data_IF_743400557908
#
_entry.id   IF_743400557908
#
_cell.length_a   1.000
_cell.length_b   1.000
_cell.length_c   1.000
_cell.angle_alpha   90.00
_cell.angle_beta   90.00
_cell.angle_gamma   90.00
#
_symmetry.space_group_name_H-M   'P 1'
#
loop_
_entity.id
_entity.type
_entity.pdbx_description
1 polymer ?
#
# COMPACT_ATOMS: atom_id res chain seq x y z
N UNK A 1 7.13 6.29 -7.17
CA UNK A 1 6.68 7.23 -6.53
C UNK A 1 7.15 8.46 -6.10
N UNK A 2 6.44 9.55 -6.51
CA UNK A 2 7.15 10.76 -5.81
C UNK A 2 6.16 10.98 -4.64
N UNK A 3 7.16 12.31 -4.15
CA UNK A 3 7.16 12.79 -3.23
C UNK A 3 5.38 13.55 -2.58
N UNK A 4 4.29 13.14 -1.51
CA UNK A 4 3.06 14.10 -1.74
C UNK A 4 2.05 13.06 -0.88
N UNK A 5 0.73 13.73 -1.18
CA UNK A 5 -0.57 13.29 -0.48
C UNK A 5 -1.45 11.99 -1.31
N UNK A 6 -1.26 11.01 -1.23
CA UNK A 6 -2.31 10.23 -1.91
C UNK A 6 -3.22 10.08 -1.48
N UNK A 7 -4.88 9.31 -1.93
CA UNK A 7 -5.37 8.74 -1.75
C UNK A 7 -5.47 7.63 -2.65
N UNK A 8 -6.06 6.39 -1.82
CA UNK A 8 -6.19 4.98 -2.29
C UNK A 8 -7.57 4.73 -2.83
N UNK A 9 -7.92 4.73 -3.83
CA UNK A 9 -9.12 4.36 -4.74
C UNK A 9 -8.95 2.32 -5.26
N UNK A 10 -9.80 2.16 -4.47
CA UNK A 10 -9.89 0.45 -4.93
C UNK A 10 -10.70 0.42 -5.89
N UNK A 11 -10.38 -1.02 -6.90
CA UNK A 11 -10.99 -1.51 -8.24
C UNK A 11 -12.68 -1.77 -7.04
N UNK A 12 -13.42 -2.25 -8.35
CA UNK A 12 -15.00 -2.52 -7.93
C UNK A 12 -15.67 -3.38 -6.80
N UNK A 13 -14.49 -4.60 -7.48
CA UNK A 13 -14.14 -5.53 -6.72
C UNK A 13 -13.77 -5.47 -5.13
N UNK A 14 -13.21 -4.54 -4.93
CA UNK A 14 -12.38 -4.13 -3.61
C UNK A 14 -13.14 -2.89 -2.75
N UNK A 15 -14.28 -2.59 -2.99
CA UNK A 15 -14.76 -1.24 -2.97
C UNK A 15 -15.00 -0.92 -1.10
N UNK A 16 -14.96 -2.51 -0.26
CA UNK A 16 -15.14 -2.70 1.30
C UNK A 16 -14.30 -2.51 1.86
N UNK A 17 -12.80 -2.23 0.88
CA UNK A 17 -11.56 -2.24 1.46
C UNK A 17 -11.89 -1.16 2.30
N UNK A 18 -10.77 -0.48 3.63
CA UNK A 18 -10.87 1.29 4.14
C UNK A 18 -10.23 1.80 2.67
N UNK A 19 -10.85 3.00 3.15
CA UNK A 19 -10.71 3.99 2.36
C UNK A 19 -9.78 4.69 3.31
N UNK A 20 -8.21 5.27 3.03
CA UNK A 20 -6.98 5.67 3.69
C UNK A 20 -6.37 7.07 2.61
N UNK A 21 -6.12 7.60 3.10
CA UNK A 21 -4.88 8.68 2.64
C UNK A 21 -3.07 8.15 3.15
N UNK A 22 -2.69 8.82 2.49
CA UNK A 22 -1.30 8.82 2.87
C UNK A 22 -0.06 9.60 2.02
N UNK A 23 1.15 10.14 2.79
CA UNK A 23 2.20 11.17 2.66
C UNK A 23 3.10 10.25 2.33
N UNK A 24 3.91 10.60 1.41
CA UNK A 24 5.48 9.87 0.88
C UNK A 24 5.67 10.92 0.89
N UNK A 25 6.92 10.58 1.66
CA UNK A 25 8.40 11.58 2.07
C UNK A 25 9.44 10.93 2.09
N UNK A 26 10.14 10.69 0.68
CA UNK A 26 11.78 10.17 0.39
C UNK A 26 10.81 8.28 0.50
N UNK A 27 11.38 7.85 1.04
CA UNK A 27 11.59 6.61 1.65
C UNK A 27 10.00 6.33 2.64
N UNK A 28 9.57 7.01 3.40
CA UNK A 28 9.04 7.01 4.51
C UNK A 28 7.54 7.15 3.99
N UNK A 29 6.74 6.47 4.26
CA UNK A 29 4.91 6.48 3.99
C UNK A 29 4.28 6.78 5.74
N UNK A 30 3.50 7.33 5.19
CA UNK A 30 2.80 8.10 6.70
C UNK A 30 1.20 7.95 6.36
N UNK A 31 0.13 6.91 6.79
CA UNK A 31 -1.09 7.02 6.69
C UNK A 31 -1.90 7.74 7.37
N UNK A 32 -2.36 8.96 6.90
CA UNK A 32 -3.17 9.99 7.45
C UNK A 32 -4.85 9.47 6.99
N UNK A 33 -5.94 10.08 7.57
CA UNK A 33 -7.33 9.73 7.59
C UNK A 33 -7.25 7.63 8.11
N UNK A 34 -6.33 7.08 8.33
CA UNK A 34 -6.23 6.08 8.99
C UNK A 34 -6.68 6.09 10.49
N UNK A 35 -7.22 5.06 11.25
CA UNK A 35 -7.77 4.47 12.60
C UNK A 35 -6.64 4.39 13.68
N UNK A 36 -5.62 4.39 12.17
CA UNK A 36 -4.22 3.58 13.04
C UNK A 36 -3.09 4.29 12.92
N UNK A 37 -2.87 5.46 12.12
CA UNK A 37 -1.66 6.61 11.48
C UNK A 37 -0.68 6.10 11.22
N UNK A 38 -0.57 4.45 10.96
CA UNK A 38 1.03 3.87 10.57
C UNK A 38 1.89 4.55 9.92
N UNK A 39 2.97 4.16 10.36
CA UNK A 39 4.48 4.57 9.64
C UNK A 39 5.17 3.26 8.86
N UNK A 40 5.20 3.64 7.66
CA UNK A 40 6.23 2.29 6.68
C UNK A 40 7.02 3.02 5.85
N UNK A 41 8.46 2.34 6.20
CA UNK A 41 9.87 2.44 4.87
C UNK A 41 8.73 1.57 3.89
N UNK A 42 9.54 2.15 2.41
CA UNK A 42 9.49 1.87 1.13
C UNK A 42 10.54 0.83 1.21
N UNK A 43 10.73 -0.71 0.64
CA UNK A 43 11.60 -0.92 0.27
C UNK A 43 11.32 -1.37 -1.63
N UNK A 44 12.15 -0.68 -2.53
CA UNK A 44 12.07 -1.41 -4.04
C UNK A 44 12.32 -2.44 -4.06
N UNK A 45 11.95 -3.46 -4.38
CA UNK A 45 12.31 -4.61 -5.28
C UNK A 45 12.48 -4.69 -6.53
N UNK A 46 12.75 -3.90 -7.41
CA UNK A 46 12.96 -3.71 -9.11
C UNK A 46 12.33 -2.24 -9.25
N UNK A 47 12.46 -2.60 -10.65
CA UNK A 47 11.94 -0.97 -11.36
C UNK A 47 10.70 -0.72 -11.11
N UNK A 48 9.20 -1.69 -11.11
CA UNK A 48 8.07 -1.75 -10.86
C UNK A 48 7.39 -1.58 -9.40
N UNK A 49 8.25 -2.39 -8.47
CA UNK A 49 7.65 -2.83 -7.42
C UNK A 49 8.07 -2.85 -6.22
N UNK A 50 7.41 -2.92 -5.45
CA UNK A 50 7.56 -2.13 -3.64
C UNK A 50 7.10 -3.11 -2.83
N UNK A 51 8.13 -3.18 -1.25
CA UNK A 51 7.16 -3.77 -0.42
C UNK A 51 7.10 -2.41 0.77
N UNK A 52 6.19 -2.35 1.71
CA UNK A 52 6.25 -1.45 3.36
C UNK A 52 6.57 -2.16 4.07
N UNK A 53 7.90 -2.07 4.75
CA UNK A 53 8.01 -2.37 6.09
C UNK A 53 7.70 -1.57 7.15
N UNK A 54 6.91 -2.20 8.11
CA UNK A 54 6.58 -1.28 9.49
C UNK A 54 7.34 -1.07 9.82
N UNK A 55 7.72 -0.16 10.55
CA UNK A 55 8.81 0.92 11.20
C UNK A 55 8.59 0.97 13.01
N UNK A 56 7.06 0.81 12.78
CA UNK A 56 6.85 0.33 14.62
C UNK A 56 7.10 -0.82 14.62
N UNK A 57 7.37 -1.41 15.96
CA UNK A 57 6.65 -2.69 16.37
C UNK A 57 5.59 -2.74 16.56
N UNK A 58 5.04 -3.64 16.07
CA UNK A 58 3.36 -3.54 16.58
C UNK A 58 3.38 -3.57 17.81
N UNK A 59 2.78 -2.69 18.58
CA UNK A 59 2.01 -2.74 19.91
C UNK A 59 1.17 -2.80 19.43
N UNK A 60 0.52 -4.11 20.30
CA UNK A 60 -0.41 -5.50 20.26
C UNK A 60 -1.39 -6.03 19.00
N UNK A 61 -0.70 -7.23 18.52
CA UNK A 61 -1.27 -7.90 17.47
C UNK A 61 -2.08 -7.26 16.15
N UNK A 62 -1.21 -7.94 15.41
CA UNK A 62 -1.83 -8.11 13.16
C UNK A 62 -2.88 -7.91 13.41
N UNK A 63 -3.85 -7.53 12.87
CA UNK A 63 -5.14 -7.43 12.24
C UNK A 63 -5.07 -8.77 11.53
N UNK A 64 -6.41 -8.69 11.55
CA UNK A 64 -6.95 -10.50 10.69
C UNK A 64 -6.61 -10.51 9.32
N UNK A 65 -7.23 -9.61 8.60
CA UNK A 65 -6.25 -8.71 7.45
C UNK A 65 -4.72 -8.73 7.38
N UNK A 66 -3.61 -8.64 7.91
CA UNK A 66 -2.34 -8.47 8.03
C UNK A 66 -1.73 -9.87 8.08
N UNK A 67 -2.78 -11.04 9.51
CA UNK A 67 -2.38 -12.21 9.41
C UNK A 67 -2.12 -12.83 8.46
N UNK A 68 -3.65 -12.60 7.58
CA UNK A 68 -4.06 -13.35 6.30
C UNK A 68 -2.69 -12.92 4.83
N UNK A 69 -2.55 -11.55 5.30
CA UNK A 69 -1.34 -11.34 4.47
C UNK A 69 -0.05 -11.80 4.63
N UNK A 70 0.43 -11.76 5.54
CA UNK A 70 1.81 -12.62 6.42
C UNK A 70 2.19 -13.92 6.10
N UNK A 71 0.53 -14.63 6.45
CA UNK A 71 1.15 -15.99 6.47
C UNK A 71 1.24 -17.10 4.91
N UNK A 72 0.74 -16.25 3.47
CA UNK A 72 0.98 -16.27 2.21
C UNK A 72 1.91 -15.97 1.33
N UNK A 73 2.98 -15.18 2.26
CA UNK A 73 4.12 -14.63 1.67
C UNK A 73 4.91 -13.66 1.71
N UNK A 74 5.58 -12.67 1.45
CA UNK A 74 6.14 -11.18 1.67
C UNK A 74 5.60 -10.44 0.50
N UNK A 75 4.30 -10.38 1.30
CA UNK A 75 3.74 -9.01 0.30
C UNK A 75 4.05 -7.89 -0.59
N UNK A 76 4.02 -7.54 -1.38
CA UNK A 76 4.69 -6.63 -2.60
C UNK A 76 3.43 -5.60 -3.07
N UNK A 77 3.97 -4.73 -3.32
CA UNK A 77 3.01 -3.72 -4.83
C UNK A 77 3.83 -4.16 -5.99
N UNK A 78 2.81 -4.31 -6.65
CA UNK A 78 3.65 -4.01 -8.22
C UNK A 78 2.56 -2.60 -8.60
N UNK A 79 3.15 -2.16 -9.32
CA UNK A 79 2.93 -0.44 -10.19
C UNK A 79 2.55 -1.25 -11.63
N UNK A 80 1.51 -0.73 -12.32
CA UNK A 80 1.09 -1.53 -13.61
C UNK A 80 1.07 -0.43 -14.54
N UNK A 81 0.97 1.33 -14.07
CA UNK A 81 0.32 1.69 -14.72
C UNK A 81 0.86 3.43 -14.28
N UNK A 82 1.65 4.15 -14.97
CA UNK A 82 1.48 5.76 -14.01
C UNK A 82 1.08 6.83 -14.94
N UNK A 83 -0.35 7.53 -14.84
CA UNK A 83 -0.72 8.39 -15.92
C UNK A 83 -1.27 9.98 -14.99
N UNK A 84 0.08 10.71 -15.36
CA UNK A 84 -0.36 12.03 -14.39
C UNK A 84 -0.14 11.97 -12.76
N UNK A 85 -1.45 12.39 -12.58
CA UNK A 85 -1.43 12.57 -10.96
C UNK A 85 -1.96 10.81 -10.52
N UNK A 86 -2.26 9.73 -11.40
CA UNK A 86 -2.36 8.51 -10.92
C UNK A 86 -1.58 7.43 -11.15
N UNK A 87 -1.18 6.27 -10.28
CA UNK A 87 -0.82 5.13 -10.17
C UNK A 87 -1.62 4.20 -10.28
N UNK A 88 -1.68 3.19 -10.69
CA UNK A 88 -2.12 1.98 -10.91
C UNK A 88 -1.24 0.99 -10.51
N UNK A 89 -2.09 0.01 -9.35
CA UNK A 89 -1.34 -0.70 -8.34
C UNK A 89 -2.04 -2.26 -8.40
N UNK A 90 -0.89 -3.07 -8.15
CA UNK A 90 -1.97 -3.99 -8.05
C UNK A 90 -0.90 -5.28 -5.99
N UNK A 91 -1.84 -5.20 -5.75
CA UNK A 91 -1.13 -5.56 -4.25
C UNK A 91 -1.10 -7.24 -4.26
N UNK A 92 -0.02 -7.81 -4.33
CA UNK A 92 0.05 -9.29 -4.61
C UNK A 92 0.40 -9.79 -3.41
N UNK A 93 0.25 -11.12 -2.74
CA UNK A 93 0.60 -11.82 -1.59
C UNK A 93 1.93 -12.73 -2.30
N UNK A 94 1.55 -13.38 -3.49
CA UNK A 94 2.84 -13.83 -4.09
C UNK A 94 2.61 -13.88 -5.44
N UNK A 95 3.29 -14.35 -6.15
CA UNK A 95 3.24 -14.13 -7.89
C UNK A 95 1.79 -14.73 -8.53
N UNK A 96 0.96 -15.61 -7.69
CA UNK A 96 -0.18 -15.99 -8.26
C UNK A 96 -1.59 -15.66 -7.54
N UNK A 97 -1.40 -15.09 -6.59
CA UNK A 97 -2.44 -14.36 -5.81
C UNK A 97 -2.32 -13.07 -5.43
N UNK A 98 -3.48 -12.90 -6.08
CA UNK A 98 -3.75 -10.90 -5.44
C UNK A 98 -4.13 -11.32 -4.56
N UNK A 99 -4.00 -9.84 -3.52
CA UNK A 99 -4.93 -9.25 -2.46
C UNK A 99 -5.98 -8.36 -2.91
N UNK A 100 -5.43 -7.59 -3.61
CA UNK A 100 -6.24 -6.22 -4.09
C UNK A 100 -5.18 -5.47 -5.12
N UNK A 101 -6.37 -4.86 -5.47
CA UNK A 101 -6.13 -3.70 -6.56
C UNK A 101 -6.65 -2.39 -6.78
N UNK A 102 -5.94 -1.35 -7.21
CA UNK A 102 -6.75 -0.14 -7.28
C UNK A 102 -5.62 0.86 -7.87
N UNK A 103 -5.71 1.95 -7.54
CA UNK A 103 -5.10 3.48 -8.06
C UNK A 103 -5.11 4.27 -6.89
N UNK A 104 -3.73 4.66 -6.63
CA UNK A 104 -2.83 5.71 -5.69
C UNK A 104 -2.91 7.37 -6.85
N UNK A 105 -4.11 7.83 -6.32
CA UNK A 105 -4.65 9.06 -6.84
C UNK A 105 -4.17 10.64 -5.70
N UNK A 106 -3.01 10.81 -6.60
CA UNK A 106 -2.15 12.08 -5.75
C UNK A 106 -3.31 13.91 -5.73
N UNK A 107 -2.96 14.40 -4.37
CA UNK A 107 -4.82 14.71 -3.81
C UNK A 107 -4.03 16.26 -3.27
N UNK A 108 -2.91 16.98 -3.98
CA UNK A 108 -2.52 17.89 -3.66
C UNK A 108 -1.75 18.26 -2.17
#
# INVERSE_FOLDING_TARGET
MNNGKYKVIYDKQFSNYPKFEFEINGQNLTETNSELNRKYKIESLGENSFRLKTIEKPKDSLTEFQKSLMSNGKPYYEITDCKNDTIDFTMRVNLHVISHSGKFVRIK
#
